data_IF_170445530329
#
_entry.id   IF_170445530329
#
_cell.length_a   1.000
_cell.length_b   1.000
_cell.length_c   1.000
_cell.angle_alpha   90.00
_cell.angle_beta   90.00
_cell.angle_gamma   90.00
#
_symmetry.space_group_name_H-M   'P 1'
#
loop_
_entity.id
_entity.type
_entity.pdbx_description
1 polymer ?
#
# COMPACT_ATOMS: atom_id res chain seq x y z
N UNK A 1 -24.82 0.43 67.79
CA UNK A 1 -25.09 -0.20 66.37
C UNK A 1 -26.10 -0.31 66.11
N UNK A 2 -25.76 0.91 64.74
CA UNK A 2 -26.69 1.39 63.46
C UNK A 2 -26.22 2.02 62.20
N UNK A 3 -25.55 1.99 61.04
CA UNK A 3 -24.67 3.01 60.44
C UNK A 3 -24.40 1.84 59.39
N UNK A 4 -24.61 0.08 59.42
CA UNK A 4 -24.16 -0.18 58.03
C UNK A 4 -25.10 -0.68 57.19
N UNK A 5 -26.18 -0.11 57.13
CA UNK A 5 -27.37 -0.30 55.75
C UNK A 5 -26.50 1.18 54.89
N UNK A 6 -25.81 1.89 54.87
CA UNK A 6 -25.06 3.28 53.75
C UNK A 6 -23.66 2.49 53.50
N UNK A 7 -23.22 1.45 54.48
CA UNK A 7 -22.08 0.83 54.06
C UNK A 7 -22.34 -0.11 53.03
N UNK A 8 -23.63 -1.20 53.24
CA UNK A 8 -23.58 -2.09 52.17
C UNK A 8 -24.34 -2.15 51.12
N UNK A 9 -24.92 -0.62 51.23
CA UNK A 9 -25.47 -0.08 49.86
C UNK A 9 -24.63 -0.05 49.36
N UNK A 10 -23.33 1.15 49.65
CA UNK A 10 -22.17 1.19 48.82
C UNK A 10 -21.61 0.19 49.09
N UNK A 11 -20.96 -0.48 49.10
CA UNK A 11 -20.52 -2.12 48.89
C UNK A 11 -20.93 -2.87 47.80
N UNK A 12 -22.46 -3.02 47.84
CA UNK A 12 -23.41 -3.55 47.17
C UNK A 12 -23.20 -3.17 45.60
N UNK A 13 -23.45 -1.71 45.70
CA UNK A 13 -22.59 -0.37 44.67
C UNK A 13 -21.00 -0.98 43.90
N UNK A 14 -20.18 -1.11 45.17
CA UNK A 14 -18.62 -1.39 44.53
C UNK A 14 -18.63 -3.07 44.11
N UNK A 15 -19.60 -4.20 44.55
CA UNK A 15 -19.76 -5.55 44.51
C UNK A 15 -20.17 -5.68 43.18
N UNK A 16 -21.58 -4.60 42.79
CA UNK A 16 -21.80 -5.21 41.55
C UNK A 16 -21.06 -4.39 40.34
N UNK A 17 -20.09 -5.71 40.13
CA UNK A 17 -19.30 -5.13 38.89
C UNK A 17 -20.51 -5.22 37.80
N UNK A 18 -20.68 -4.40 37.53
CA UNK A 18 -21.94 -2.90 37.16
C UNK A 18 -21.36 -3.83 35.14
N UNK A 19 -22.08 -5.18 34.47
CA UNK A 19 -21.75 -5.62 33.24
C UNK A 19 -22.00 -4.96 31.79
N UNK A 20 -22.66 -3.70 32.29
CA UNK A 20 -23.45 -2.89 31.40
C UNK A 20 -23.66 -1.75 32.16
N UNK A 21 -23.11 -0.58 31.27
CA UNK A 21 -23.22 0.54 31.66
C UNK A 21 -23.93 1.50 30.35
N UNK A 22 -24.50 2.41 30.61
CA UNK A 22 -25.39 3.33 29.81
C UNK A 22 -25.31 4.67 30.31
N UNK A 23 -24.44 5.78 29.92
CA UNK A 23 -24.05 6.81 30.45
C UNK A 23 -23.53 8.09 29.40
N UNK A 24 -24.13 9.41 29.96
CA UNK A 24 -24.12 10.42 28.49
C UNK A 24 -22.18 10.64 28.58
N UNK A 25 -21.73 10.76 29.71
CA UNK A 25 -20.23 10.35 29.79
C UNK A 25 -19.61 9.41 30.51
N UNK A 26 -18.72 8.61 30.11
CA UNK A 26 -17.54 7.44 30.53
C UNK A 26 -16.34 8.33 30.90
N UNK A 27 -15.61 8.10 32.20
CA UNK A 27 -14.89 8.51 32.34
C UNK A 27 -14.65 7.49 33.29
N UNK A 28 -13.06 7.02 32.74
CA UNK A 28 -12.50 6.23 33.70
C UNK A 28 -12.66 4.83 34.08
N UNK A 29 -13.83 4.25 33.53
CA UNK A 29 -15.03 3.27 33.88
C UNK A 29 -14.04 2.23 33.67
N UNK A 30 -14.10 1.16 34.22
CA UNK A 30 -14.01 -0.21 34.31
C UNK A 30 -15.25 -1.42 34.10
N UNK A 31 -15.98 -1.68 33.15
CA UNK A 31 -17.16 -2.41 33.08
C UNK A 31 -16.83 -3.37 32.10
N UNK A 32 -17.44 -4.20 31.79
CA UNK A 32 -17.42 -5.29 30.62
C UNK A 32 -18.40 -4.87 29.11
N UNK A 33 -19.31 -4.40 29.76
CA UNK A 33 -19.85 -3.27 28.41
C UNK A 33 -20.10 -1.99 28.99
N UNK A 34 -20.25 -0.97 27.95
CA UNK A 34 -20.33 0.12 27.87
C UNK A 34 -20.83 0.93 26.85
N UNK A 35 -22.21 1.23 26.57
CA UNK A 35 -22.35 2.68 26.46
C UNK A 35 -22.50 3.77 26.29
N UNK A 36 -21.83 4.51 25.82
CA UNK A 36 -21.90 6.20 26.25
C UNK A 36 -21.54 6.99 24.76
N UNK A 37 -22.35 8.43 25.41
CA UNK A 37 -21.98 9.22 24.04
C UNK A 37 -20.65 9.73 23.75
N UNK A 38 -19.67 9.92 25.23
CA UNK A 38 -18.49 10.08 25.48
C UNK A 38 -18.09 9.22 26.24
N UNK A 39 -16.68 8.31 25.82
CA UNK A 39 -15.79 7.81 26.25
C UNK A 39 -14.50 8.20 26.63
N UNK A 40 -14.02 8.38 28.14
CA UNK A 40 -12.53 8.97 27.56
C UNK A 40 -11.74 7.87 29.13
N UNK A 41 -10.40 7.38 28.40
CA UNK A 41 -9.99 5.99 28.98
C UNK A 41 -10.37 5.36 30.04
N UNK A 42 -11.35 4.89 29.36
CA UNK A 42 -12.06 4.06 29.83
C UNK A 42 -11.08 2.23 29.18
N UNK A 43 -11.56 1.36 30.45
CA UNK A 43 -11.06 0.05 29.84
C UNK A 43 -12.19 -0.88 29.88
N UNK A 44 -12.33 -1.55 29.02
CA UNK A 44 -13.94 -2.06 28.71
C UNK A 44 -13.49 -3.72 27.84
N UNK A 45 -14.51 -4.41 28.02
CA UNK A 45 -14.56 -5.46 26.90
C UNK A 45 -14.63 -4.85 25.58
N UNK A 46 -16.24 -4.48 25.82
CA UNK A 46 -17.08 -4.14 24.61
C UNK A 46 -17.11 -2.10 24.76
N UNK A 47 -17.11 -1.67 23.99
CA UNK A 47 -17.26 -0.08 23.81
C UNK A 47 -18.03 0.09 22.34
N UNK A 48 -19.36 0.50 22.65
CA UNK A 48 -20.37 1.58 21.58
C UNK A 48 -20.13 2.79 22.05
N UNK A 49 -19.29 3.64 21.52
CA UNK A 49 -19.80 5.31 21.93
C UNK A 49 -19.54 6.51 20.53
N UNK A 50 -20.26 7.38 20.63
CA UNK A 50 -19.96 8.82 19.75
C UNK A 50 -18.46 8.90 19.42
N UNK A 51 -17.85 9.03 20.14
CA UNK A 51 -16.33 9.83 20.59
C UNK A 51 -15.79 8.70 21.50
N UNK A 52 -14.72 8.47 21.68
CA UNK A 52 -13.82 7.67 21.95
C UNK A 52 -12.73 8.04 22.12
N UNK A 53 -11.73 8.26 23.71
CA UNK A 53 -10.62 8.95 23.51
C UNK A 53 -9.57 7.97 24.21
N UNK A 54 -8.58 7.75 24.11
CA UNK A 54 -7.16 7.30 25.48
C UNK A 54 -8.16 5.54 26.08
N UNK A 55 -9.07 5.06 24.74
CA UNK A 55 -9.61 3.88 25.66
C UNK A 55 -8.51 2.66 25.27
N UNK A 56 -9.07 2.05 26.30
CA UNK A 56 -8.16 0.45 26.27
C UNK A 56 -8.79 -0.78 25.99
N UNK A 57 -9.60 -1.39 24.79
CA UNK A 57 -11.12 -1.98 24.41
C UNK A 57 -10.67 -3.07 23.89
N UNK A 58 -11.33 -4.49 24.28
CA UNK A 58 -11.09 -5.54 23.17
C UNK A 58 -11.82 -4.85 21.68
N UNK A 59 -13.26 -4.77 22.24
CA UNK A 59 -14.47 -4.52 20.86
C UNK A 59 -14.71 -3.37 21.21
N UNK A 60 -14.34 -2.28 20.10
CA UNK A 60 -14.65 -0.78 20.01
C UNK A 60 -15.54 -0.43 18.67
N UNK A 61 -17.02 0.27 18.65
CA UNK A 61 -17.60 0.87 17.96
C UNK A 61 -17.99 2.00 18.00
N UNK A 62 -17.20 2.96 17.17
CA UNK A 62 -17.02 4.14 17.45
C UNK A 62 -17.48 5.42 16.51
N UNK A 63 -17.99 6.05 16.36
CA UNK A 63 -18.06 7.44 15.12
C UNK A 63 -16.49 7.83 15.13
N UNK A 64 -16.22 8.23 16.62
CA UNK A 64 -14.46 9.13 16.49
C UNK A 64 -13.68 8.28 17.32
N UNK A 65 -12.39 7.70 16.61
CA UNK A 65 -11.32 6.87 17.81
C UNK A 65 -10.11 8.20 17.62
N UNK A 66 -9.71 8.25 18.66
CA UNK A 66 -8.64 9.16 19.21
C UNK A 66 -7.81 8.38 20.04
N UNK A 67 -6.70 8.19 19.69
CA UNK A 67 -5.50 7.57 20.54
C UNK A 67 -5.77 6.08 21.09
N UNK A 68 -6.71 5.33 20.68
CA UNK A 68 -7.22 4.15 21.13
C UNK A 68 -6.12 2.96 21.06
N UNK A 69 -6.19 1.71 22.19
CA UNK A 69 -5.42 1.00 22.20
C UNK A 69 -6.44 -0.20 22.11
N UNK A 70 -7.05 -1.07 21.08
CA UNK A 70 -7.83 -2.15 20.73
C UNK A 70 -7.40 -3.16 19.85
N UNK A 71 -8.61 -4.55 20.50
CA UNK A 71 -7.94 -5.35 19.42
C UNK A 71 -8.29 -5.23 18.16
N UNK A 72 -9.93 -4.80 18.23
CA UNK A 72 -10.82 -4.64 16.70
C UNK A 72 -11.90 -3.47 17.05
N UNK A 73 -11.25 -2.72 16.31
CA UNK A 73 -12.39 -1.57 16.07
C UNK A 73 -13.08 -1.14 14.69
N UNK A 74 -13.98 -0.72 14.53
CA UNK A 74 -14.92 -0.51 14.07
C UNK A 74 -15.21 1.19 13.99
N UNK A 75 -15.04 1.97 13.09
CA UNK A 75 -14.72 3.39 13.33
C UNK A 75 -15.30 4.35 12.17
N UNK A 76 -15.85 5.12 12.17
CA UNK A 76 -16.11 6.09 10.72
C UNK A 76 -14.60 6.61 11.07
N UNK A 77 -13.74 7.56 11.89
CA UNK A 77 -12.68 7.89 11.55
C UNK A 77 -12.01 7.54 12.99
N UNK A 78 -10.43 7.40 12.47
CA UNK A 78 -9.37 6.42 13.34
C UNK A 78 -8.16 7.38 13.07
N UNK A 79 -8.09 8.03 14.39
CA UNK A 79 -6.64 8.84 14.38
C UNK A 79 -5.64 8.70 15.39
N UNK A 80 -4.17 8.54 15.21
CA UNK A 80 -3.55 7.76 16.08
C UNK A 80 -3.83 6.53 16.89
N UNK A 81 -4.79 5.48 16.45
CA UNK A 81 -4.81 4.10 17.29
C UNK A 81 -3.54 3.38 16.80
N UNK A 82 -3.82 2.85 17.56
CA UNK A 82 -2.61 0.92 17.42
C UNK A 82 -4.30 0.29 17.85
N UNK A 83 -4.35 -0.54 16.72
CA UNK A 83 -4.98 -2.07 16.75
C UNK A 83 -5.15 -2.81 15.94
N UNK A 84 -4.89 -3.97 16.27
CA UNK A 84 -5.22 -5.51 15.85
C UNK A 84 -5.58 -5.57 13.99
N UNK A 85 -7.21 -4.96 14.29
CA UNK A 85 -8.37 -5.20 13.04
C UNK A 85 -8.47 -3.70 13.36
N UNK A 86 -8.81 -3.06 12.16
CA UNK A 86 -9.08 -2.08 12.22
C UNK A 86 -9.93 -1.48 10.59
N UNK A 87 -11.48 -1.60 11.10
CA UNK A 87 -12.47 -1.31 9.73
C UNK A 87 -12.85 0.15 10.03
N UNK A 88 -12.42 1.31 8.99
CA UNK A 88 -12.68 2.64 9.20
C UNK A 88 -13.14 3.26 7.33
N UNK A 89 -13.63 4.28 7.71
CA UNK A 89 -13.84 5.05 6.36
C UNK A 89 -12.50 5.73 6.42
N UNK A 90 -12.23 6.47 7.60
CA UNK A 90 -11.14 7.15 7.38
C UNK A 90 -10.06 6.73 8.47
N UNK A 91 -8.69 6.48 8.37
CA UNK A 91 -7.70 5.94 9.21
C UNK A 91 -6.67 7.10 8.46
N UNK A 92 -5.75 8.37 9.69
CA UNK A 92 -5.06 8.32 9.48
C UNK A 92 -3.86 8.50 10.74
N UNK A 93 -2.42 8.34 10.59
CA UNK A 93 -1.36 8.23 11.86
C UNK A 93 -1.72 6.97 12.16
N UNK A 94 -2.49 6.07 12.30
CA UNK A 94 -2.61 4.75 12.47
C UNK A 94 -1.64 3.33 12.47
N UNK A 95 -1.21 2.90 13.74
CA UNK A 95 -0.85 1.31 13.28
C UNK A 95 -1.18 0.15 14.13
N UNK A 96 -1.36 -0.55 12.39
CA UNK A 96 -2.75 -1.50 12.57
C UNK A 96 -1.89 -2.89 12.13
N UNK A 97 -2.38 -3.74 12.47
CA UNK A 97 -1.51 -5.35 11.92
C UNK A 97 -2.55 -5.21 10.84
N UNK A 98 -3.98 -5.25 10.59
CA UNK A 98 -5.14 -5.61 9.47
C UNK A 98 -5.70 -4.24 9.21
N UNK A 99 -5.75 -3.42 8.16
CA UNK A 99 -6.41 -2.50 8.23
C UNK A 99 -7.72 -2.29 6.52
N UNK A 100 -8.75 -2.02 7.14
CA UNK A 100 -9.66 -1.93 5.65
C UNK A 100 -10.21 -0.72 5.88
N UNK A 101 -9.72 0.30 5.22
CA UNK A 101 -10.81 1.23 5.01
C UNK A 101 -10.86 1.97 3.78
N UNK A 102 -11.48 3.08 3.52
CA UNK A 102 -11.82 3.93 2.28
C UNK A 102 -10.65 4.85 1.53
N UNK A 103 -10.14 5.73 2.95
CA UNK A 103 -9.18 6.85 2.91
C UNK A 103 -7.89 6.50 3.90
N UNK A 104 -6.71 5.87 3.47
CA UNK A 104 -5.53 5.59 4.67
C UNK A 104 -4.66 6.74 4.68
N UNK A 105 -4.12 7.24 5.22
CA UNK A 105 -3.30 8.52 4.94
C UNK A 105 -1.88 8.55 6.41
N UNK A 106 -0.88 8.07 5.70
CA UNK A 106 0.40 8.18 6.77
C UNK A 106 0.35 6.99 8.08
N UNK A 107 -0.23 5.85 7.30
CA UNK A 107 -0.38 4.68 8.15
C UNK A 107 0.86 3.25 7.89
N UNK A 108 0.90 2.88 9.23
CA UNK A 108 2.04 1.73 9.04
C UNK A 108 1.23 0.58 9.65
N UNK A 109 1.02 -0.34 8.46
CA UNK A 109 0.31 -1.61 8.31
C UNK A 109 0.93 -2.65 8.10
N UNK A 110 0.73 -3.35 8.59
CA UNK A 110 1.14 -4.93 7.86
C UNK A 110 0.37 -5.82 6.65
N UNK A 111 -1.18 -5.29 6.81
CA UNK A 111 -1.74 -5.46 5.64
C UNK A 111 -2.83 -4.45 5.34
N UNK A 112 -3.16 -3.52 4.11
CA UNK A 112 -3.91 -2.67 4.02
C UNK A 112 -4.64 -2.81 2.69
N UNK A 113 -5.73 -2.43 2.91
CA UNK A 113 -7.00 -2.86 1.74
C UNK A 113 -7.60 -1.24 2.18
N UNK A 114 -7.35 -0.62 1.12
CA UNK A 114 -8.04 0.57 0.48
C UNK A 114 -8.51 0.81 -0.40
N UNK A 115 -9.22 2.01 -0.98
CA UNK A 115 -9.15 2.93 -1.89
C UNK A 115 -8.53 3.83 -2.67
N UNK A 116 -7.93 4.72 -1.49
CA UNK A 116 -7.07 5.53 -1.50
C UNK A 116 -6.06 5.14 -0.51
N UNK A 117 -4.65 5.37 -0.67
CA UNK A 117 -3.69 5.15 0.19
C UNK A 117 -2.86 6.04 -0.31
N UNK A 118 -2.65 7.14 0.63
CA UNK A 118 -1.18 8.39 0.52
C UNK A 118 -0.37 8.47 1.59
N UNK A 119 1.01 7.85 1.48
CA UNK A 119 2.30 8.21 2.28
C UNK A 119 1.79 6.85 3.49
N UNK A 120 1.96 5.84 2.85
CA UNK A 120 1.83 4.91 3.77
C UNK A 120 2.88 3.85 3.56
N UNK A 121 3.42 3.20 4.86
CA UNK A 121 4.55 2.35 4.98
C UNK A 121 3.72 0.87 4.97
N UNK A 122 3.75 0.02 4.18
CA UNK A 122 3.13 -1.20 4.30
C UNK A 122 3.63 -2.46 4.01
N UNK A 123 3.70 -3.61 4.54
CA UNK A 123 3.96 -4.63 3.97
C UNK A 123 3.23 -5.35 3.11
N UNK A 124 2.19 -5.44 2.98
CA UNK A 124 0.72 -5.63 1.61
C UNK A 124 0.17 -4.19 1.85
N UNK A 125 -0.32 -3.93 0.33
CA UNK A 125 -1.07 -3.19 0.32
C UNK A 125 -1.67 -3.11 -1.74
N UNK A 126 -3.06 -3.53 -0.90
CA UNK A 126 -4.51 -3.75 -2.10
C UNK A 126 -4.99 -2.41 -1.89
N UNK A 127 -5.10 -1.54 -3.06
CA UNK A 127 -5.42 -0.48 -3.63
C UNK A 127 -6.30 -0.19 -4.85
N UNK A 128 -7.07 0.47 -4.51
CA UNK A 128 -7.53 1.23 -6.20
C UNK A 128 -6.76 2.54 -7.02
N UNK A 129 -6.11 3.51 -5.65
CA UNK A 129 -5.32 4.60 -5.79
C UNK A 129 -3.90 4.35 -4.84
N UNK A 130 -2.95 4.36 -5.38
CA UNK A 130 -1.41 4.13 -4.03
C UNK A 130 -0.64 5.60 -4.64
N UNK A 131 -0.18 6.54 -3.48
CA UNK A 131 0.89 7.62 -4.27
C UNK A 131 1.70 7.69 -3.20
N UNK A 132 2.88 7.80 -3.35
CA UNK A 132 4.55 7.85 -2.66
C UNK A 132 4.00 7.02 -1.33
N UNK A 133 3.58 5.95 -1.82
CA UNK A 133 3.86 4.67 -0.59
C UNK A 133 5.06 4.18 -0.58
N UNK A 134 5.66 3.52 0.88
CA UNK A 134 6.65 2.61 0.73
C UNK A 134 6.33 1.19 0.92
N UNK A 135 5.92 0.33 0.17
CA UNK A 135 5.39 -0.81 0.21
C UNK A 135 6.65 -2.30 -0.28
N UNK A 136 6.42 -3.33 0.13
CA UNK A 136 6.98 -4.61 0.16
C UNK A 136 6.18 -5.40 -1.22
N UNK A 137 4.72 -5.55 -1.06
CA UNK A 137 4.12 -5.97 -2.10
C UNK A 137 2.69 -4.71 -2.47
N UNK A 138 2.67 -4.46 -3.31
CA UNK A 138 1.35 -3.52 -3.87
C UNK A 138 0.36 -3.99 -4.97
N UNK A 139 -0.46 -4.04 -5.11
CA UNK A 139 -1.19 -4.55 -6.29
C UNK A 139 -2.31 -2.99 -5.93
N UNK A 140 -2.22 -2.52 -7.13
CA UNK A 140 -2.90 -1.43 -7.19
C UNK A 140 -3.65 -0.98 -8.66
N UNK A 141 -4.35 -0.16 -9.13
CA UNK A 141 -5.04 -0.07 -10.78
C UNK A 141 -3.87 1.21 -10.89
N UNK A 142 -3.61 2.20 -9.92
CA UNK A 142 -2.99 3.26 -10.19
C UNK A 142 -2.01 3.56 -9.43
N UNK A 143 -0.48 3.51 -9.31
CA UNK A 143 0.47 3.84 -8.61
C UNK A 143 1.50 4.54 -8.94
N UNK A 144 2.03 5.98 -8.47
CA UNK A 144 2.56 7.08 -8.59
C UNK A 144 3.36 7.08 -7.60
N UNK A 145 4.70 7.38 -8.06
CA UNK A 145 5.78 7.71 -7.34
C UNK A 145 6.28 6.91 -6.23
N UNK A 146 5.86 5.65 -5.99
CA UNK A 146 5.65 4.19 -4.93
C UNK A 146 7.26 4.40 -5.11
N UNK A 147 7.85 3.55 -3.79
CA UNK A 147 8.85 2.71 -3.74
C UNK A 147 8.27 1.66 -3.07
N UNK A 148 8.25 0.36 -4.06
CA UNK A 148 8.22 -0.96 -3.77
C UNK A 148 9.11 -2.11 -4.58
N UNK A 149 9.04 -3.59 -3.77
CA UNK A 149 9.75 -4.20 -3.78
C UNK A 149 8.91 -5.25 -5.23
N UNK A 150 7.74 -5.23 -5.06
CA UNK A 150 7.57 -5.94 -6.05
C UNK A 150 5.80 -5.08 -6.35
N UNK A 151 5.88 -4.59 -7.46
CA UNK A 151 4.44 -4.10 -8.09
C UNK A 151 3.84 -4.46 -8.74
N UNK A 152 2.61 -4.89 -8.87
CA UNK A 152 1.50 -5.35 -9.96
C UNK A 152 0.26 -4.59 -9.86
N UNK A 153 0.58 -3.53 -10.92
CA UNK A 153 -0.52 -2.39 -11.64
C UNK A 153 -1.27 -2.53 -12.98
N UNK A 154 -1.97 -1.72 -13.19
CA UNK A 154 -2.77 -1.48 -14.32
C UNK A 154 -2.05 -0.09 -14.83
N UNK A 155 -1.19 1.30 -14.18
CA UNK A 155 -0.68 2.09 -14.82
C UNK A 155 0.47 2.41 -13.67
N UNK A 156 1.82 2.47 -13.98
CA UNK A 156 2.43 2.95 -13.04
C UNK A 156 3.38 4.29 -13.51
N UNK A 157 2.94 4.90 -12.90
CA UNK A 157 4.27 6.37 -12.82
C UNK A 157 5.13 7.01 -11.88
N UNK A 158 6.31 7.44 -12.58
CA UNK A 158 7.49 7.65 -12.00
C UNK A 158 7.93 6.61 -10.59
N UNK A 159 7.47 5.12 -10.85
CA UNK A 159 7.76 4.49 -9.52
C UNK A 159 9.59 3.88 -9.46
N UNK A 160 9.56 3.79 -8.53
CA UNK A 160 11.32 2.96 -7.82
C UNK A 160 10.59 1.38 -7.81
N UNK A 161 10.85 0.52 -8.63
CA UNK A 161 10.62 -1.15 -8.28
C UNK A 161 11.67 -1.98 -8.16
N UNK A 162 11.66 -2.84 -7.45
CA UNK A 162 12.67 -4.16 -8.22
C UNK A 162 12.01 -5.30 -9.03
N UNK A 163 10.70 -5.58 -8.80
CA UNK A 163 9.67 -5.93 -9.87
C UNK A 163 8.50 -5.66 -10.37
N UNK A 164 8.61 -4.92 -11.63
CA UNK A 164 7.19 -4.07 -11.73
C UNK A 164 6.07 -5.32 -12.88
N UNK A 165 5.07 -5.27 -12.63
CA UNK A 165 4.24 -5.79 -13.77
C UNK A 165 3.33 -5.10 -13.63
N UNK A 166 3.18 -4.62 -15.16
CA UNK A 166 2.19 -3.48 -15.11
C UNK A 166 1.65 -3.45 -16.88
N UNK A 167 0.45 -3.21 -17.30
CA UNK A 167 -0.58 -2.64 -18.63
C UNK A 167 0.29 -1.32 -18.96
N UNK A 168 0.41 -0.17 -18.37
CA UNK A 168 1.72 0.54 -18.71
C UNK A 168 2.63 1.22 -17.66
N UNK A 169 3.86 1.47 -18.44
CA UNK A 169 4.87 1.85 -17.43
C UNK A 169 5.26 3.58 -17.96
N UNK A 170 5.32 4.02 -17.60
CA UNK A 170 6.12 5.39 -17.35
C UNK A 170 6.93 6.28 -16.75
N UNK A 171 8.04 6.56 -17.08
CA UNK A 171 9.19 7.13 -16.49
C UNK A 171 9.86 6.34 -14.86
N UNK A 172 9.68 4.79 -15.17
CA UNK A 172 9.78 4.36 -13.87
C UNK A 172 11.40 3.68 -13.98
N UNK A 173 11.92 3.38 -12.72
CA UNK A 173 13.33 2.93 -12.78
C UNK A 173 13.58 1.46 -11.80
N UNK A 174 13.43 0.65 -12.81
CA UNK A 174 13.19 -0.66 -12.47
C UNK A 174 14.28 -1.73 -12.41
N UNK A 175 14.32 -2.68 -11.92
CA UNK A 175 15.39 -3.74 -12.02
C UNK A 175 14.44 -4.67 -13.25
N UNK A 176 13.54 -4.99 -12.92
CA UNK A 176 12.49 -6.28 -13.65
C UNK A 176 11.79 -5.82 -14.05
N UNK A 177 11.03 -5.30 -15.49
CA UNK A 177 10.01 -5.04 -15.74
C UNK A 177 9.24 -5.76 -17.26
N UNK A 178 8.00 -5.93 -16.62
CA UNK A 178 7.25 -6.92 -17.60
C UNK A 178 6.16 -6.08 -18.01
N UNK A 179 5.80 -5.27 -18.90
CA UNK A 179 4.80 -4.49 -19.74
C UNK A 179 4.22 -4.44 -20.98
N UNK A 180 2.71 -4.22 -20.89
CA UNK A 180 2.56 -4.14 -22.68
C UNK A 180 3.30 -2.67 -23.26
N UNK A 181 2.66 -1.75 -22.80
CA UNK A 181 3.97 -0.53 -23.05
C UNK A 181 4.72 0.10 -21.89
N UNK A 182 5.76 0.41 -22.40
CA UNK A 182 7.13 0.79 -21.66
C UNK A 182 7.49 2.29 -22.40
N UNK A 183 7.52 3.25 -21.62
CA UNK A 183 7.83 4.66 -22.11
C UNK A 183 8.49 5.60 -21.15
N UNK A 184 9.69 5.76 -21.47
CA UNK A 184 10.89 6.61 -20.99
C UNK A 184 11.29 5.58 -20.10
N UNK A 185 11.05 4.46 -19.65
CA UNK A 185 11.89 3.52 -18.44
C UNK A 185 13.01 3.66 -18.35
N UNK A 186 13.68 3.68 -17.08
CA UNK A 186 15.13 2.88 -17.21
C UNK A 186 15.38 1.41 -16.33
N UNK A 187 15.73 0.41 -16.94
CA UNK A 187 15.61 -0.40 -16.57
C UNK A 187 16.12 -1.94 -16.67
N UNK A 188 17.18 -2.88 -15.95
CA UNK A 188 17.96 -3.74 -16.28
C UNK A 188 17.55 -4.46 -17.14
N UNK A 189 16.42 -5.47 -17.05
CA UNK A 189 15.56 -6.02 -17.41
C UNK A 189 14.06 -5.69 -18.10
N UNK A 190 14.06 -5.33 -19.08
CA UNK A 190 12.77 -5.38 -19.58
C UNK A 190 11.82 -6.33 -21.09
N UNK A 191 10.86 -6.94 -20.57
CA UNK A 191 9.99 -7.45 -21.53
C UNK A 191 8.55 -6.64 -22.16
N UNK A 192 8.79 -6.18 -22.93
CA UNK A 192 7.64 -5.36 -23.40
C UNK A 192 6.70 -5.87 -24.97
N UNK A 193 5.68 -5.57 -24.86
CA UNK A 193 5.21 -5.80 -26.35
C UNK A 193 5.68 -3.96 -27.00
N UNK A 194 5.41 -3.33 -26.74
CA UNK A 194 6.20 -1.95 -27.34
C UNK A 194 7.16 -1.39 -26.13
N UNK A 195 8.12 -0.96 -26.46
CA UNK A 195 8.89 -0.11 -25.60
C UNK A 195 9.17 1.19 -26.22
N UNK A 196 9.34 2.39 -26.03
CA UNK A 196 9.52 3.79 -26.66
C UNK A 196 10.48 4.65 -25.45
N UNK A 197 11.87 4.89 -26.53
CA UNK A 197 12.55 5.89 -25.88
C UNK A 197 13.11 5.07 -24.39
N UNK A 198 13.42 3.42 -24.12
CA UNK A 198 13.83 3.08 -23.05
C UNK A 198 15.12 2.92 -22.87
N UNK A 199 16.02 2.78 -21.98
CA UNK A 199 17.42 2.51 -21.67
C UNK A 199 17.72 1.36 -20.70
N UNK A 200 17.81 0.54 -21.42
CA UNK A 200 17.92 -0.90 -21.10
C UNK A 200 19.25 -1.50 -20.99
N UNK A 201 19.66 -2.56 -19.97
CA UNK A 201 20.31 -3.53 -20.19
C UNK A 201 20.36 -4.76 -21.43
N UNK A 202 19.11 -5.49 -20.91
CA UNK A 202 18.51 -6.33 -21.72
C UNK A 202 17.21 -5.96 -22.03
N UNK A 203 16.66 -6.73 -22.85
CA UNK A 203 15.39 -6.11 -24.04
C UNK A 203 14.85 -7.00 -24.55
N UNK A 204 13.66 -7.37 -24.12
CA UNK A 204 12.83 -8.43 -24.98
C UNK A 204 11.77 -7.65 -25.33
N UNK A 205 11.71 -7.42 -26.89
CA UNK A 205 10.55 -6.89 -27.04
C UNK A 205 9.76 -6.73 -28.37
N UNK A 206 8.65 -6.84 -28.68
CA UNK A 206 8.01 -6.72 -30.66
C UNK A 206 8.19 -5.34 -30.88
N UNK A 207 8.09 -4.49 -30.31
CA UNK A 207 7.91 -3.10 -31.52
C UNK A 207 9.24 -2.52 -30.47
N UNK A 208 10.22 -1.87 -30.54
CA UNK A 208 11.38 -1.25 -30.08
C UNK A 208 11.72 0.45 -31.10
N UNK A 209 11.21 1.30 -29.97
CA UNK A 209 11.27 2.79 -30.90
C UNK A 209 12.45 3.99 -30.13
N UNK A 210 13.35 3.96 -30.63
CA UNK A 210 14.00 5.60 -30.07
C UNK A 210 14.89 4.50 -28.73
N UNK A 211 15.24 3.38 -28.51
CA UNK A 211 15.60 2.75 -27.55
C UNK A 211 17.52 3.10 -27.62
N UNK A 212 17.89 3.17 -26.06
CA UNK A 212 19.62 2.77 -25.82
C UNK A 212 19.12 1.47 -24.78
N UNK A 213 19.89 0.43 -25.96
CA UNK A 213 20.16 -1.09 -25.29
C UNK A 213 21.37 -1.77 -25.15
N UNK A 214 21.72 -2.61 -24.00
CA UNK A 214 23.13 -3.08 -24.48
C UNK A 214 22.67 -4.29 -25.19
N UNK A 215 22.02 -5.26 -24.77
CA UNK A 215 21.55 -6.21 -25.58
C UNK A 215 19.62 -6.49 -26.17
N UNK A 216 19.59 -6.12 -26.90
CA UNK A 216 18.30 -6.31 -27.54
C UNK A 216 17.61 -7.47 -28.69
N UNK A 217 16.69 -8.27 -28.47
CA UNK A 217 15.93 -9.34 -29.00
C UNK A 217 14.60 -8.31 -29.07
N UNK A 218 14.43 -8.32 -30.71
CA UNK A 218 13.04 -7.71 -31.00
C UNK A 218 12.66 -8.25 -32.43
N UNK A 219 11.37 -8.40 -32.60
CA UNK A 219 11.31 -8.30 -33.84
C UNK A 219 10.87 -7.25 -34.78
N UNK A 220 10.70 -5.99 -33.93
CA UNK A 220 10.83 -4.67 -34.96
C UNK A 220 11.50 -3.66 -34.54
N UNK A 221 12.59 -3.20 -34.82
CA UNK A 221 13.34 -1.83 -34.07
C UNK A 221 13.25 -0.87 -35.40
N UNK A 222 13.41 -0.16 -34.69
CA UNK A 222 13.50 1.34 -35.67
C UNK A 222 14.11 2.54 -34.44
N UNK A 223 15.27 2.91 -35.28
CA UNK A 223 16.07 4.59 -34.29
C UNK A 223 16.70 3.86 -32.82
N UNK A 224 17.65 2.37 -33.06
CA UNK A 224 17.54 1.72 -31.82
C UNK A 224 19.50 2.22 -31.75
N UNK A 225 19.61 2.22 -30.81
CA UNK A 225 21.04 2.27 -30.25
C UNK A 225 21.62 1.10 -29.79
N UNK A 226 22.45 0.07 -30.39
CA UNK A 226 22.53 -1.50 -29.67
C UNK A 226 23.88 -1.61 -29.50
N UNK A 227 24.81 -2.47 -28.39
CA UNK A 227 25.68 -3.16 -28.35
C UNK A 227 25.69 -4.61 -28.98
N UNK A 228 24.30 -4.89 -28.87
CA UNK A 228 24.18 -6.15 -29.42
C UNK A 228 22.42 -6.75 -29.88
N UNK A 229 22.28 -6.80 -31.31
CA UNK A 229 21.31 -6.71 -31.73
C UNK A 229 20.80 -8.28 -32.55
N UNK A 230 19.88 -9.24 -31.95
CA UNK A 230 18.78 -9.70 -32.33
C UNK A 230 17.71 -9.46 -32.91
N UNK A 231 17.56 -9.00 -34.08
CA UNK A 231 16.13 -8.67 -34.76
C UNK A 231 16.20 -8.69 -36.07
N UNK A 232 14.33 -9.24 -36.22
CA UNK A 232 14.12 -9.60 -37.18
C UNK A 232 13.94 -8.63 -38.60
N UNK A 233 13.47 -7.39 -38.18
CA UNK A 233 12.96 -5.99 -39.29
C UNK A 233 13.86 -5.25 -38.51
N UNK A 234 14.72 -4.63 -39.02
CA UNK A 234 15.18 -3.01 -38.07
C UNK A 234 15.83 -1.61 -39.69
N UNK A 235 14.99 -0.55 -39.16
CA UNK A 235 15.76 0.35 -40.15
C UNK A 235 16.42 1.16 -38.95
N UNK A 236 17.59 2.10 -39.66
CA UNK A 236 18.55 3.03 -38.91
C UNK A 236 18.90 2.61 -37.54
N UNK A 237 19.17 1.50 -37.49
CA UNK A 237 20.03 0.65 -36.51
C UNK A 237 21.40 0.58 -36.46
N UNK A 238 22.16 1.89 -35.78
CA UNK A 238 23.55 2.10 -35.70
C UNK A 238 23.99 0.88 -34.72
N UNK A 239 25.14 0.48 -34.88
CA UNK A 239 25.94 -0.90 -34.51
C UNK A 239 27.31 -0.39 -34.06
N UNK A 240 27.73 -0.22 -32.82
CA UNK A 240 28.82 0.09 -32.51
C UNK A 240 29.96 -1.09 -32.34
N UNK A 241 30.18 -1.46 -32.97
CA UNK A 241 31.32 -2.26 -33.14
C UNK A 241 32.24 -2.20 -34.13
N UNK A 242 33.49 -2.11 -33.95
CA UNK A 242 34.68 -1.99 -34.18
C UNK A 242 35.44 -3.12 -33.85
N UNK A 243 34.93 -4.44 -34.67
CA UNK A 243 35.54 -5.83 -34.53
C UNK A 243 35.66 -5.97 -35.95
N UNK A 244 36.90 -5.87 -36.64
CA UNK A 244 37.77 -6.41 -38.03
C UNK A 244 37.24 -7.84 -37.62
N UNK A 245 36.35 -8.77 -37.72
CA UNK A 245 36.52 -9.88 -38.68
C UNK A 245 35.42 -10.45 -39.51
N UNK A 246 35.92 -10.76 -40.93
CA UNK A 246 35.52 -10.61 -42.20
C UNK A 246 34.40 -11.88 -41.87
N UNK A 247 33.02 -12.00 -41.88
CA UNK A 247 31.64 -12.47 -42.59
C UNK A 247 31.71 -12.19 -44.12
N UNK A 248 32.45 -12.42 -44.61
CA UNK A 248 32.71 -13.06 -46.29
C UNK A 248 30.93 -13.50 -46.39
N UNK A 249 30.81 -12.96 -47.71
CA UNK A 249 29.67 -13.61 -48.74
C UNK A 249 28.74 -14.41 -47.92
N UNK A 250 27.36 -14.16 -48.11
CA UNK A 250 26.20 -15.38 -48.53
C UNK A 250 24.85 -14.58 -48.58
N UNK A 251 24.53 -14.00 -49.70
CA UNK A 251 24.23 -14.28 -51.11
C UNK A 251 23.07 -15.22 -50.76
N UNK A 252 21.67 -15.22 -51.53
CA UNK A 252 20.21 -15.29 -51.16
C UNK A 252 19.08 -15.38 -49.87
#
# INVERSE_FOLDING_TARGET
>A
MVVASVTNVAVISYVVAVSHQCCRYGLGCRVSHQCCRYGLGCRVSHQCCRYGLGCRVSHQCCRYGLGCRVSHQCCRYGLGCRVSHQCCRYGLGCRVSHQCCRYGLGCRVSHQCCRYGLGCRVSHQCCRYGLGCRVSHQCCRYGLGCRVSHQCCRYGLGCRVSHQCCRYGLGCRVSHQCCRYGLGCRVSHQCCRYGLGCRVSHQCCRYGLGCRVSHQCCRYGLGCRVSHQCCRYGLGCRYACRCRHRCTRCYL
#
